data_IF_968464371816
#
_entry.id   IF_968464371816
#
_cell.length_a   1.000
_cell.length_b   1.000
_cell.length_c   1.000
_cell.angle_alpha   90.00
_cell.angle_beta   90.00
_cell.angle_gamma   90.00
#
_symmetry.space_group_name_H-M   'P 1'
#
loop_
_entity.id
_entity.type
_entity.pdbx_description
1 polymer ?
#
# COMPACT_ATOMS: atom_id res chain seq x y z
N UNK A 1 34.06 43.75 -3.40
CA UNK A 1 32.57 44.18 -2.32
C UNK A 1 31.42 43.25 -3.45
N UNK A 2 31.49 43.18 -4.37
CA UNK A 2 30.21 42.84 -4.81
C UNK A 2 29.97 41.15 -5.07
N UNK A 3 31.42 41.01 -5.09
CA UNK A 3 31.70 38.96 -5.62
C UNK A 3 31.12 38.15 -4.04
N UNK A 4 31.55 39.14 -2.91
CA UNK A 4 31.21 39.00 -1.78
C UNK A 4 29.78 38.39 -1.22
N UNK A 5 29.28 39.29 -1.81
CA UNK A 5 28.01 39.75 -2.08
C UNK A 5 26.97 38.21 -2.39
N UNK A 6 27.08 38.14 -3.80
CA UNK A 6 26.79 37.25 -4.86
C UNK A 6 27.42 35.59 -3.93
N UNK A 7 28.32 35.52 -3.32
CA UNK A 7 28.60 34.18 -2.57
C UNK A 7 27.57 34.30 -1.43
N UNK A 8 27.40 34.80 -0.78
CA UNK A 8 26.27 35.05 -0.27
C UNK A 8 24.96 35.16 0.21
N UNK A 9 24.62 35.47 -0.70
CA UNK A 9 23.12 35.26 -1.91
C UNK A 9 22.64 33.77 -2.14
N UNK A 10 23.60 32.82 -2.71
CA UNK A 10 23.57 31.79 -3.51
C UNK A 10 23.83 30.66 -2.22
N UNK A 11 24.01 30.93 -0.94
CA UNK A 11 24.48 30.39 0.25
C UNK A 11 22.97 30.42 1.45
N UNK A 12 22.30 31.64 1.10
CA UNK A 12 20.79 31.74 1.55
C UNK A 12 19.78 31.24 1.40
N UNK A 13 19.92 30.52 -0.29
CA UNK A 13 18.95 29.80 -1.08
C UNK A 13 18.71 27.92 -0.52
N UNK A 14 19.56 27.93 -0.04
CA UNK A 14 19.67 25.99 -0.05
C UNK A 14 19.32 25.82 1.42
N UNK A 15 18.57 26.67 1.93
CA UNK A 15 17.97 25.98 3.30
C UNK A 15 16.24 25.64 3.37
N UNK A 16 15.99 24.89 2.02
CA UNK A 16 14.97 23.98 1.96
C UNK A 16 15.50 23.27 3.06
N UNK A 17 15.01 22.61 4.08
CA UNK A 17 15.02 21.38 4.84
C UNK A 17 14.68 20.53 4.09
N UNK A 18 15.75 19.40 3.40
CA UNK A 18 15.91 18.49 2.61
C UNK A 18 14.08 17.74 3.13
N UNK A 19 13.37 17.80 2.21
CA UNK A 19 11.99 16.31 2.35
C UNK A 19 12.76 15.48 3.41
N UNK A 20 11.65 15.26 4.52
CA UNK A 20 12.35 14.16 5.70
C UNK A 20 11.29 13.07 5.03
N UNK A 21 11.85 12.10 4.46
CA UNK A 21 11.91 10.62 4.11
C UNK A 21 11.44 9.56 5.35
N UNK A 22 10.57 9.24 5.55
CA UNK A 22 9.83 8.03 6.95
C UNK A 22 10.02 6.93 5.84
N UNK A 23 10.31 5.57 6.35
CA UNK A 23 10.34 4.31 6.00
C UNK A 23 9.32 3.89 7.11
N UNK A 24 8.36 3.27 6.12
CA UNK A 24 6.90 2.31 6.52
C UNK A 24 7.15 0.66 6.52
N UNK A 25 6.99 0.11 7.13
CA UNK A 25 6.82 -1.55 7.05
C UNK A 25 5.53 -2.21 7.07
N UNK A 26 5.29 -2.82 5.80
CA UNK A 26 3.60 -3.21 6.49
C UNK A 26 3.80 -4.81 5.86
N UNK A 27 3.37 -5.66 6.94
CA UNK A 27 3.25 -6.76 6.78
C UNK A 27 1.34 -7.85 6.29
N UNK A 28 1.39 -8.35 4.78
CA UNK A 28 0.26 -8.77 4.41
C UNK A 28 0.58 -10.54 5.07
N UNK A 29 -0.12 -10.78 6.41
CA UNK A 29 0.21 -11.98 7.07
C UNK A 29 -1.14 -12.71 6.55
N UNK A 30 -1.22 -13.92 5.69
CA UNK A 30 -1.88 -14.65 5.19
C UNK A 30 -1.74 -15.97 5.66
N UNK A 31 -2.85 -17.15 5.66
CA UNK A 31 -3.23 -18.11 6.49
C UNK A 31 -4.42 -18.82 5.78
N UNK A 32 -4.82 -19.90 5.69
CA UNK A 32 -5.62 -20.74 5.42
C UNK A 32 -6.44 -21.42 6.80
N UNK A 33 -7.74 -20.57 6.59
CA UNK A 33 -8.81 -21.66 7.59
C UNK A 33 -9.77 -21.77 7.11
N UNK A 34 -10.16 -22.71 7.49
CA UNK A 34 -12.01 -23.58 6.58
C UNK A 34 -11.94 -23.61 5.72
N UNK A 35 -10.57 -23.59 4.59
CA UNK A 35 -10.16 -24.20 3.08
C UNK A 35 -10.80 -22.41 2.74
N UNK A 36 -10.57 -21.34 3.21
CA UNK A 36 -10.19 -19.96 2.90
C UNK A 36 -8.96 -19.40 3.46
N UNK A 37 -8.65 -18.51 2.32
CA UNK A 37 -7.29 -17.20 2.91
C UNK A 37 -8.04 -16.42 3.72
N UNK A 38 -7.22 -16.21 4.71
CA UNK A 38 -7.59 -14.97 6.04
C UNK A 38 -6.18 -13.96 6.12
N UNK A 39 -6.59 -12.89 6.20
CA UNK A 39 -5.59 -12.12 6.17
C UNK A 39 -5.45 -11.81 7.90
N UNK A 40 -4.42 -11.19 8.21
CA UNK A 40 -4.22 -11.08 9.75
C UNK A 40 -4.30 -9.09 9.71
N UNK A 41 -5.19 -8.57 10.24
CA UNK A 41 -5.80 -7.32 10.18
C UNK A 41 -5.50 -6.81 11.97
N UNK A 42 -5.24 -5.08 11.87
CA UNK A 42 -4.78 -4.94 13.21
C UNK A 42 -5.48 -3.20 13.31
N UNK A 43 -6.53 -3.17 14.35
CA UNK A 43 -7.40 -2.19 14.77
C UNK A 43 -6.57 -0.75 15.20
N UNK A 44 -6.10 0.13 14.62
CA UNK A 44 -5.11 1.20 15.12
C UNK A 44 -6.22 2.29 16.08
N UNK A 45 -6.23 2.48 17.19
CA UNK A 45 -7.16 3.82 18.01
C UNK A 45 -7.60 2.29 19.35
N UNK A 46 -8.08 3.91 19.95
CA UNK A 46 -8.67 3.80 20.83
C UNK A 46 -10.34 2.99 20.30
N UNK A 47 -11.06 2.73 21.14
CA UNK A 47 -12.80 2.09 21.02
C UNK A 47 -13.14 3.47 21.56
N UNK A 48 -13.41 3.88 19.64
CA UNK A 48 -14.79 5.10 19.65
C UNK A 48 -14.67 6.15 18.28
N UNK A 49 -13.15 6.31 17.93
CA UNK A 49 -13.21 6.37 16.66
C UNK A 49 -13.13 5.46 15.42
N UNK A 50 -14.33 5.42 14.93
CA UNK A 50 -14.48 4.59 13.31
C UNK A 50 -13.31 3.27 13.26
N UNK A 51 -13.28 2.34 14.17
CA UNK A 51 -12.36 1.50 13.90
C UNK A 51 -12.04 1.19 12.59
N UNK A 52 -10.91 1.04 11.56
CA UNK A 52 -11.02 0.42 10.31
C UNK A 52 -9.77 -0.42 10.29
N UNK A 53 -10.14 -1.57 9.79
CA UNK A 53 -9.16 -2.64 9.64
C UNK A 53 -7.81 -2.31 8.80
N UNK A 54 -6.51 -2.34 9.34
CA UNK A 54 -4.65 -1.61 8.86
C UNK A 54 -4.52 -3.40 8.69
N UNK A 55 -3.34 -2.98 8.04
CA UNK A 55 -2.20 -4.30 7.97
C UNK A 55 -1.53 -3.96 9.39
N UNK A 56 -0.54 -4.53 9.84
CA UNK A 56 0.67 -4.39 11.20
C UNK A 56 1.43 -3.60 9.94
N UNK A 57 1.63 -2.52 10.99
CA UNK A 57 2.67 -1.06 10.53
C UNK A 57 3.24 -0.97 11.64
N UNK A 58 4.78 -0.57 10.74
CA UNK A 58 5.62 0.69 11.71
C UNK A 58 6.97 0.82 11.05
N UNK A 59 6.84 2.06 11.91
CA UNK A 59 8.60 3.21 10.95
C UNK A 59 9.42 1.91 10.97
N UNK A 60 10.73 1.99 10.03
CA UNK A 60 11.89 1.26 10.32
C UNK A 60 12.50 2.54 11.31
N UNK A 61 13.06 2.09 12.35
CA UNK A 61 13.95 2.76 13.33
C UNK A 61 15.66 1.86 13.10
N UNK A 62 16.67 2.77 12.45
CA UNK A 62 18.05 2.48 11.95
C UNK A 62 18.57 1.63 13.07
N UNK A 63 18.43 2.69 14.13
CA UNK A 63 19.30 2.80 15.82
C UNK A 63 18.99 0.78 16.30
N UNK A 64 17.30 1.12 16.28
CA UNK A 64 17.31 -0.39 16.99
C UNK A 64 16.75 -1.36 15.98
N UNK A 65 16.98 -1.16 14.53
CA UNK A 65 16.95 -2.60 13.79
C UNK A 65 17.72 -2.14 12.74
N UNK A 66 18.61 -3.70 12.90
CA UNK A 66 19.89 -3.92 11.98
C UNK A 66 19.24 -4.15 10.34
N UNK A 67 18.43 -4.53 10.25
CA UNK A 67 17.42 -4.69 8.61
C UNK A 67 16.16 -4.52 8.43
N UNK A 68 15.53 -4.10 7.66
CA UNK A 68 13.73 -3.90 7.02
C UNK A 68 13.24 -5.04 7.98
N UNK A 69 14.01 -5.93 7.66
CA UNK A 69 13.08 -7.49 7.55
C UNK A 69 13.01 -7.47 9.40
N UNK A 70 14.07 -7.24 10.05
CA UNK A 70 14.03 -7.26 11.90
C UNK A 70 12.88 -6.25 12.19
N UNK A 71 12.80 -5.32 11.54
CA UNK A 71 12.14 -4.05 12.44
C UNK A 71 10.41 -4.57 12.01
N UNK A 72 10.29 -4.98 10.54
CA UNK A 72 8.95 -5.82 10.62
C UNK A 72 8.46 -6.51 11.47
N UNK A 73 9.14 -7.69 11.76
CA UNK A 73 9.28 -8.91 12.41
C UNK A 73 9.15 -8.28 14.18
N UNK A 74 9.25 -7.38 14.53
CA UNK A 74 9.51 -6.67 16.02
C UNK A 74 7.72 -6.04 15.95
N UNK A 75 7.29 -4.88 14.93
CA UNK A 75 6.47 -4.53 14.63
C UNK A 75 5.20 -5.69 14.90
N UNK A 76 5.18 -6.96 14.12
CA UNK A 76 4.67 -7.60 14.07
C UNK A 76 3.95 -8.69 14.95
N UNK A 77 5.42 -8.92 15.86
CA UNK A 77 5.21 -9.39 17.22
C UNK A 77 4.45 -8.48 18.28
N UNK A 78 5.18 -7.57 18.20
CA UNK A 78 4.30 -6.44 18.85
C UNK A 78 2.75 -5.55 19.01
N UNK A 79 2.08 -5.86 17.97
CA UNK A 79 0.77 -6.06 17.28
C UNK A 79 -0.01 -7.00 17.44
N UNK A 80 0.73 -8.04 17.32
CA UNK A 80 -0.05 -9.29 16.96
C UNK A 80 0.38 -10.80 18.04
N UNK A 81 1.17 -10.75 18.37
CA UNK A 81 2.23 -11.20 19.19
C UNK A 81 2.89 -12.69 18.55
N UNK A 82 2.36 -12.56 16.88
CA UNK A 82 2.68 -13.91 16.57
C UNK A 82 4.86 -13.85 15.93
N UNK A 83 4.94 -14.95 16.07
CA UNK A 83 6.79 -15.05 14.86
C UNK A 83 5.58 -15.13 13.86
N UNK A 84 6.84 -14.42 13.06
CA UNK A 84 6.84 -15.09 11.44
C UNK A 84 7.94 -15.88 10.97
N UNK A 85 7.56 -16.79 10.29
CA UNK A 85 8.51 -17.34 9.58
C UNK A 85 8.93 -16.93 8.25
N UNK A 86 8.55 -17.49 7.42
CA UNK A 86 9.37 -17.06 6.09
C UNK A 86 8.22 -15.73 5.33
N UNK A 87 8.98 -14.53 5.13
CA UNK A 87 8.91 -13.46 5.37
C UNK A 87 9.16 -12.70 3.82
N UNK A 88 8.66 -12.56 2.33
CA UNK A 88 9.19 -12.17 1.15
C UNK A 88 8.81 -10.48 1.04
N UNK A 89 9.73 -9.80 1.03
CA UNK A 89 9.18 -8.26 0.63
C UNK A 89 8.55 -8.04 -0.89
N UNK A 90 7.60 -7.98 -1.04
CA UNK A 90 6.67 -7.77 -2.49
C UNK A 90 7.66 -6.41 -3.02
N UNK A 91 6.69 -5.27 -2.48
CA UNK A 91 6.82 -4.05 -3.44
C UNK A 91 6.87 -2.96 -2.69
N UNK A 92 7.68 -1.74 -2.96
CA UNK A 92 7.58 -0.39 -2.12
C UNK A 92 7.26 0.80 -3.30
N UNK A 93 6.03 1.11 -2.13
CA UNK A 93 5.64 2.26 -2.02
C UNK A 93 5.80 3.27 -2.50
N UNK A 94 6.09 4.85 -3.31
CA UNK A 94 6.25 5.64 -2.60
C UNK A 94 5.81 6.96 -3.42
N UNK A 95 4.60 6.57 -4.02
CA UNK A 95 4.13 7.97 -4.32
C UNK A 95 3.35 9.22 -4.04
N UNK A 96 3.87 10.25 -4.27
CA UNK A 96 3.46 11.58 -4.06
C UNK A 96 2.86 11.53 -2.98
N UNK A 97 2.66 12.49 -2.17
CA UNK A 97 1.12 12.48 -0.94
C UNK A 97 0.50 11.08 -0.79
N UNK A 98 1.53 9.82 -0.17
CA UNK A 98 1.10 8.82 0.16
C UNK A 98 1.29 9.26 1.61
N UNK A 99 0.46 9.13 2.38
CA UNK A 99 0.40 9.56 3.87
C UNK A 99 1.28 10.62 4.58
N UNK A 100 1.46 11.25 3.48
CA UNK A 100 2.00 12.96 3.88
C UNK A 100 0.64 13.28 4.11
N UNK A 101 0.77 14.15 5.86
CA UNK A 101 -0.13 15.23 6.06
C UNK A 101 0.37 16.84 5.23
N UNK A 102 -0.48 17.35 4.98
CA UNK A 102 -0.01 18.71 4.27
C UNK A 102 1.15 19.17 5.22
N UNK A 103 2.51 19.48 4.70
CA UNK A 103 4.02 19.36 5.59
C UNK A 103 4.48 18.81 5.90
N UNK A 104 4.03 17.30 6.22
CA UNK A 104 4.46 15.98 6.87
C UNK A 104 5.61 15.35 5.86
N UNK A 105 6.12 14.26 6.65
CA UNK A 105 7.36 13.46 5.92
C UNK A 105 6.59 12.91 4.41
N UNK A 106 7.44 12.52 3.64
CA UNK A 106 7.31 11.75 2.82
C UNK A 106 7.26 10.20 2.99
N UNK A 107 6.34 9.51 3.16
CA UNK A 107 6.58 7.98 3.58
C UNK A 107 6.61 7.13 2.23
N UNK A 108 7.82 6.61 2.34
CA UNK A 108 7.94 5.43 1.70
C UNK A 108 7.58 3.71 2.26
N UNK A 109 6.44 3.15 1.83
CA UNK A 109 6.04 2.04 2.24
C UNK A 109 6.75 0.56 1.41
N UNK A 110 6.84 0.01 2.54
CA UNK A 110 7.71 -1.30 1.78
C UNK A 110 6.97 -2.57 2.27
N UNK A 111 6.06 -3.02 1.42
CA UNK A 111 5.09 -4.44 1.83
C UNK A 111 6.00 -5.88 1.67
N UNK A 112 5.80 -6.32 2.91
CA UNK A 112 6.15 -7.98 2.70
C UNK A 112 4.98 -8.41 3.08
N UNK A 113 4.71 -9.75 2.06
CA UNK A 113 4.29 -10.91 2.57
C UNK A 113 4.64 -12.03 3.26
N UNK A 114 3.98 -12.65 4.58
CA UNK A 114 4.14 -13.62 5.13
C UNK A 114 3.01 -14.70 5.26
N UNK A 115 3.48 -15.95 5.06
CA UNK A 115 2.76 -17.05 5.46
C UNK A 115 2.85 -18.03 6.82
N UNK A 116 1.63 -18.14 7.03
CA UNK A 116 1.24 -18.82 8.48
C UNK A 116 0.69 -19.95 8.28
N UNK A 117 0.61 -21.10 9.59
CA UNK A 117 -0.43 -21.67 9.60
C UNK A 117 -1.29 -21.17 10.22
N UNK A 118 -1.55 -20.25 10.48
CA UNK A 118 -2.80 -19.68 12.18
C UNK A 118 -2.64 -20.05 13.25
N UNK A 119 -1.59 -20.83 13.74
CA UNK A 119 -1.91 -21.17 15.29
C UNK A 119 -1.56 -19.91 16.16
N UNK A 120 -1.80 -18.82 15.97
CA UNK A 120 -1.47 -17.66 17.26
C UNK A 120 -2.72 -17.56 17.70
N UNK A 121 -2.83 -16.88 18.73
CA UNK A 121 -3.89 -16.39 19.46
C UNK A 121 -3.66 -14.88 19.34
N UNK A 122 -5.57 -14.82 18.84
CA UNK A 122 -5.46 -13.65 18.90
C UNK A 122 -5.08 -12.34 19.48
N UNK A 123 -4.15 -11.54 19.45
CA UNK A 123 -4.29 -10.74 20.57
C UNK A 123 -4.96 -9.55 20.68
N UNK A 124 -5.98 -8.66 21.81
CA UNK A 124 -6.28 -7.69 21.58
C UNK A 124 -5.87 -6.64 20.73
N UNK A 125 -6.98 -6.34 19.56
CA UNK A 125 -6.93 -5.53 18.61
C UNK A 125 -5.94 -5.87 17.21
N UNK A 126 -6.04 -7.61 17.38
CA UNK A 126 -5.87 -8.03 15.66
C UNK A 126 -6.81 -9.11 15.72
N UNK A 127 -6.91 -9.62 14.63
CA UNK A 127 -7.87 -10.89 14.18
C UNK A 127 -7.72 -10.92 12.65
N UNK A 128 -8.20 -12.01 12.79
CA UNK A 128 -8.15 -12.89 11.06
C UNK A 128 -9.23 -12.20 10.44
N UNK A 129 -9.09 -12.53 9.11
CA UNK A 129 -10.51 -11.64 8.38
C UNK A 129 -10.33 -12.32 6.99
N UNK A 130 -11.76 -12.86 7.01
CA UNK A 130 -11.60 -13.50 5.48
C UNK A 130 -10.90 -12.61 4.22
N UNK A 131 -10.14 -12.83 3.23
CA UNK A 131 -9.45 -12.10 2.37
C UNK A 131 -10.07 -11.92 1.10
N UNK A 132 -11.22 -12.44 1.19
CA UNK A 132 -12.38 -12.33 -0.09
C UNK A 132 -13.52 -10.80 0.46
N UNK A 133 -13.24 -10.73 2.24
CA UNK A 133 -14.38 -9.45 2.47
C UNK A 133 -13.25 -8.26 1.72
N UNK A 134 -11.93 -8.25 1.66
CA UNK A 134 -11.33 -7.42 1.22
C UNK A 134 -11.01 -7.05 -0.23
N UNK A 135 -10.90 -8.98 -1.25
CA UNK A 135 -10.65 -8.85 -2.21
C UNK A 135 -12.48 -9.33 -2.90
N UNK A 136 -13.24 -8.86 -2.56
CA UNK A 136 -14.12 -9.72 -3.23
C UNK A 136 -14.16 -9.82 -5.17
N UNK A 137 -13.81 -9.49 -5.31
CA UNK A 137 -13.61 -9.52 -7.07
C UNK A 137 -12.54 -10.87 -7.61
N UNK A 138 -12.05 -11.75 -6.52
CA UNK A 138 -11.06 -12.55 -6.17
C UNK A 138 -11.58 -14.37 -6.09
N UNK A 139 -13.03 -13.81 -5.85
CA UNK A 139 -14.02 -14.87 -5.07
C UNK A 139 -14.41 -15.52 -6.37
N UNK A 140 -13.44 -16.15 -7.04
CA UNK A 140 -14.30 -16.99 -8.17
C UNK A 140 -15.03 -18.43 -7.69
N UNK A 141 -14.68 -18.99 -6.47
CA UNK A 141 -15.38 -19.95 -6.31
C UNK A 141 -16.56 -20.42 -6.94
N UNK A 142 -17.78 -19.44 -7.15
CA UNK A 142 -18.85 -19.62 -7.58
C UNK A 142 -19.37 -18.49 -8.99
N UNK A 143 -18.50 -18.52 -9.65
CA UNK A 143 -18.32 -18.16 -10.94
C UNK A 143 -17.92 -16.61 -10.67
N UNK A 144 -18.15 -16.19 -11.96
CA UNK A 144 -17.29 -14.30 -11.85
C UNK A 144 -18.11 -13.24 -10.93
N UNK A 145 -17.52 -12.99 -10.31
CA UNK A 145 -18.04 -12.35 -9.01
C UNK A 145 -18.81 -11.27 -9.59
N UNK A 146 -19.91 -10.78 -9.28
CA UNK A 146 -20.88 -9.39 -9.09
C UNK A 146 -20.41 -7.76 -9.36
N UNK A 147 -19.16 -7.79 -8.39
CA UNK A 147 -18.75 -6.65 -8.50
C UNK A 147 -17.75 -6.77 -9.85
N UNK A 148 -17.33 -7.51 -10.34
CA UNK A 148 -16.45 -7.34 -11.57
C UNK A 148 -17.64 -6.82 -12.76
N UNK A 149 -18.82 -7.40 -12.50
CA UNK A 149 -19.40 -7.32 -13.93
C UNK A 149 -20.38 -5.74 -13.91
N UNK A 150 -20.60 -5.30 -12.21
CA UNK A 150 -21.71 -4.24 -11.56
C UNK A 150 -21.00 -3.21 -11.77
N UNK A 151 -19.62 -3.34 -10.81
CA UNK A 151 -18.79 -2.10 -10.78
C UNK A 151 -17.44 -1.86 -11.38
N UNK A 152 -16.54 -2.60 -11.61
CA UNK A 152 -15.68 -2.36 -11.80
C UNK A 152 -15.25 -2.48 -13.19
N UNK A 153 -15.90 -3.13 -13.97
CA UNK A 153 -15.55 -3.16 -15.57
C UNK A 153 -16.14 -2.01 -15.55
N UNK A 154 -17.66 -1.88 -15.48
CA UNK A 154 -17.91 -0.11 -15.91
C UNK A 154 -17.44 1.10 -15.83
N UNK A 155 -16.72 1.01 -14.60
CA UNK A 155 -15.62 2.20 -14.31
C UNK A 155 -14.38 1.90 -15.28
N UNK A 156 -13.80 1.01 -15.39
CA UNK A 156 -12.81 0.66 -16.44
C UNK A 156 -13.34 1.32 -17.52
N UNK A 157 -14.19 0.86 -18.37
CA UNK A 157 -14.73 1.12 -19.96
C UNK A 157 -15.08 2.49 -19.82
N UNK A 158 -15.20 3.10 -18.17
CA UNK A 158 -15.76 4.68 -18.21
C UNK A 158 -14.41 5.45 -18.36
N UNK A 159 -13.21 5.02 -17.52
CA UNK A 159 -12.24 5.83 -17.65
C UNK A 159 -11.27 5.17 -19.23
N UNK A 160 -11.04 4.49 -19.79
CA UNK A 160 -10.97 4.24 -21.30
C UNK A 160 -11.30 5.34 -22.06
N UNK A 161 -12.71 5.56 -21.47
CA UNK A 161 -13.35 6.64 -22.60
C UNK A 161 -12.91 7.86 -22.47
N UNK A 162 -12.57 8.47 -21.55
CA UNK A 162 -12.50 9.97 -20.97
C UNK A 162 -11.26 10.42 -21.90
N UNK A 163 -10.91 11.37 -22.38
CA UNK A 163 -10.19 12.31 -22.97
C UNK A 163 -8.62 11.70 -22.23
N UNK A 164 -7.65 11.73 -22.93
CA UNK A 164 -6.49 12.08 -22.39
C UNK A 164 -6.12 13.35 -21.84
N UNK A 165 -5.85 12.68 -20.67
CA UNK A 165 -5.11 14.20 -20.13
C UNK A 165 -3.76 14.47 -20.52
N UNK A 166 -3.13 15.68 -20.33
CA UNK A 166 -1.92 16.13 -20.75
C UNK A 166 -0.45 15.31 -20.88
N UNK A 167 -0.96 14.99 -18.73
CA UNK A 167 0.30 14.09 -18.36
C UNK A 167 -0.12 12.60 -18.13
N UNK A 168 -1.28 12.31 -18.56
CA UNK A 168 -1.37 11.00 -18.87
C UNK A 168 -1.22 9.92 -19.92
N UNK A 169 0.13 9.67 -20.35
CA UNK A 169 0.64 8.81 -21.57
C UNK A 169 0.03 7.37 -21.60
N UNK A 170 -0.59 6.83 -20.44
CA UNK A 170 -1.68 5.83 -21.24
C UNK A 170 -3.14 6.14 -21.44
N UNK A 171 -3.00 6.93 -21.75
CA UNK A 171 -4.65 8.13 -22.24
C UNK A 171 -4.47 8.09 -23.62
N UNK A 172 -3.31 8.35 -24.06
CA UNK A 172 -2.98 8.80 -25.36
C UNK A 172 -2.96 7.32 -25.95
N UNK A 173 -3.14 5.77 -26.00
CA UNK A 173 -2.81 4.60 -25.98
C UNK A 173 -4.67 4.44 -26.64
N UNK A 174 -5.13 3.79 -27.59
CA UNK A 174 -6.05 3.20 -28.34
C UNK A 174 -6.83 2.95 -27.59
N UNK A 175 -8.53 3.16 -26.73
CA UNK A 175 -9.30 2.28 -26.14
C UNK A 175 -8.74 0.47 -25.65
N UNK A 176 -9.14 0.01 -26.70
CA UNK A 176 -9.03 -1.36 -26.61
C UNK A 176 -7.20 -1.78 -25.60
N UNK A 177 -6.05 -1.20 -25.82
CA UNK A 177 -4.98 -0.83 -25.54
C UNK A 177 -4.97 -0.80 -23.80
N UNK A 178 -5.97 0.58 -23.87
CA UNK A 178 -6.18 1.14 -22.22
C UNK A 178 -6.86 -0.19 -21.33
N UNK A 179 -7.71 -0.66 -22.02
CA UNK A 179 -8.46 -1.77 -21.42
C UNK A 179 -8.02 -2.63 -20.74
N UNK A 180 -6.98 -3.36 -21.80
CA UNK A 180 -5.89 -4.29 -21.48
C UNK A 180 -5.43 -3.74 -20.25
N UNK A 181 -5.03 -2.60 -20.01
CA UNK A 181 -4.14 -2.36 -19.16
C UNK A 181 -4.61 -2.54 -17.67
N UNK A 182 -5.81 -1.68 -17.67
CA UNK A 182 -6.75 -1.30 -16.89
C UNK A 182 -7.42 -2.49 -16.31
N UNK A 183 -7.43 -3.64 -16.83
CA UNK A 183 -7.25 -5.14 -16.22
C UNK A 183 -6.04 -5.89 -15.69
N UNK A 184 -5.28 -5.03 -16.17
CA UNK A 184 -3.59 -5.92 -16.22
C UNK A 184 -2.96 -7.21 -17.20
N UNK A 185 -3.73 -6.87 -18.40
CA UNK A 185 -3.36 -7.55 -19.34
C UNK A 185 -2.27 -7.00 -20.04
N UNK A 186 -1.32 -7.09 -20.17
CA UNK A 186 -0.04 -6.69 -20.74
C UNK A 186 0.81 -5.35 -20.17
N UNK A 187 2.19 -5.55 -20.55
CA UNK A 187 3.58 -5.32 -19.74
C UNK A 187 4.03 -3.95 -19.35
N UNK A 188 3.15 -3.50 -18.69
CA UNK A 188 3.32 -2.00 -17.94
C UNK A 188 2.48 -1.95 -16.79
N UNK A 189 3.04 -2.20 -15.54
CA UNK A 189 2.48 -1.88 -14.58
C UNK A 189 2.57 -0.75 -14.21
N UNK A 190 1.11 0.41 -14.45
CA UNK A 190 1.50 1.64 -14.20
C UNK A 190 0.98 1.84 -13.07
N UNK A 191 2.01 1.70 -12.16
CA UNK A 191 1.37 2.14 -10.75
C UNK A 191 0.82 3.52 -10.10
N UNK A 192 0.51 4.01 -10.49
CA UNK A 192 -0.72 4.92 -10.34
C UNK A 192 -2.04 4.75 -10.63
N UNK A 193 -2.37 3.30 -11.66
CA UNK A 193 -3.33 3.16 -11.70
C UNK A 193 -4.26 1.81 -10.58
N UNK A 194 -2.70 0.95 -10.39
CA UNK A 194 -3.13 0.28 -9.48
C UNK A 194 -3.78 0.87 -8.45
N UNK A 195 -2.74 1.69 -7.57
CA UNK A 195 -3.76 2.27 -6.66
C UNK A 195 -4.54 3.19 -6.56
N UNK A 196 -5.00 3.55 -7.74
CA UNK A 196 -6.46 3.83 -8.01
C UNK A 196 -7.94 2.99 -7.74
N UNK A 197 -7.17 1.99 -8.39
CA UNK A 197 -8.08 0.88 -8.03
C UNK A 197 -8.41 0.45 -7.19
N UNK A 198 -7.21 0.02 -6.39
CA UNK A 198 -7.02 -0.15 -4.79
C UNK A 198 -7.72 1.28 -3.52
N UNK A 199 -7.46 2.24 -4.11
CA UNK A 199 -7.64 3.53 -3.31
C UNK A 199 -9.05 3.53 -3.12
N UNK A 200 -9.62 3.17 -4.24
CA UNK A 200 -11.22 2.94 -4.23
C UNK A 200 -11.94 2.02 -3.44
N UNK A 201 -11.03 1.50 -2.28
CA UNK A 201 -11.75 0.35 -1.25
C UNK A 201 -10.89 0.21 -0.54
N UNK A 202 -10.20 1.04 -0.15
CA UNK A 202 -9.38 0.75 1.23
C UNK A 202 -10.32 2.36 2.15
#
# INVERSE_FOLDING_TARGET
MAEARRKASVAEETSSKDPQIELGLNAAIVTVREQQPHILVVRPGTAGSGAWDALPFGFFAPRAHRTLEIGLRDWVKRQTGLDLGYVEQLYTFGDRGRHAEPGGAHTLSVGYLALTRGSGEELMGSHWSPWYAYFPWEDWRRGKPDILSNEIEPRLQEWAERPPLPDEPVRALRRPERLKIGFGIGAAWDEEKVLELSLIHI
#
